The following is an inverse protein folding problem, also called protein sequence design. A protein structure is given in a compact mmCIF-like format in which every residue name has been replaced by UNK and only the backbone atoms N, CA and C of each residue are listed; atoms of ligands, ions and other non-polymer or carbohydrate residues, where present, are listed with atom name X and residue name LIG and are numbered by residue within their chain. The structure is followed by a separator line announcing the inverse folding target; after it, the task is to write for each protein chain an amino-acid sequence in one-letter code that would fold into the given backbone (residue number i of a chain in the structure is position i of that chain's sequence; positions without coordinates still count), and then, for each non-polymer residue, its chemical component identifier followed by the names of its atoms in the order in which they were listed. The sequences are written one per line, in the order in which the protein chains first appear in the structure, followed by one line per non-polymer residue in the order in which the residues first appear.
data_IF_404308621307
#
_entry.id   IF_404308621307
#
_cell.length_a   1.000
_cell.length_b   1.000
_cell.length_c   1.000
_cell.angle_alpha   90.00
_cell.angle_beta   90.00
_cell.angle_gamma   90.00
#
_symmetry.space_group_name_H-M   'P 1'
#
loop_
_entity.id
_entity.type
_entity.pdbx_description
1 polymer ?
#
# COMPACT_ATOMS: atom_id res chain seq x y z
N UNK A 1 6.87 7.73 3.82
CA UNK A 1 5.61 6.57 4.56
C UNK A 1 4.00 6.98 4.87
N UNK A 2 3.28 5.85 4.02
CA UNK A 2 1.70 6.10 3.63
C UNK A 2 1.22 5.54 5.23
N UNK A 3 0.68 6.46 6.44
CA UNK A 3 0.75 6.32 7.57
C UNK A 3 -0.86 5.19 7.41
N UNK A 4 -1.52 5.85 6.62
CA UNK A 4 -2.85 4.94 6.73
C UNK A 4 -2.57 3.44 6.40
N UNK A 5 -1.18 2.78 5.55
CA UNK A 5 -1.32 1.44 5.34
C UNK A 5 -0.68 0.84 6.99
N UNK A 6 0.39 1.50 7.14
CA UNK A 6 0.42 1.16 9.22
C UNK A 6 -0.74 0.71 9.95
N UNK A 7 -1.79 2.08 9.97
CA UNK A 7 -3.01 1.78 10.43
C UNK A 7 -3.96 0.69 10.20
N UNK A 8 -3.90 0.34 8.78
CA UNK A 8 -4.97 -0.89 7.92
C UNK A 8 -4.00 -2.15 8.32
N UNK A 9 -2.28 -2.06 8.77
CA UNK A 9 -1.74 -3.19 8.38
C UNK A 9 -2.25 -3.72 10.14
N UNK A 10 -2.13 -2.67 11.07
CA UNK A 10 -2.11 -2.81 12.11
C UNK A 10 -0.87 -3.65 13.28
N UNK A 11 -1.21 -4.77 13.64
CA UNK A 11 -0.10 -5.43 14.54
C UNK A 11 0.51 -6.24 13.70
N UNK A 12 0.34 -7.06 12.38
CA UNK A 12 0.29 -7.82 11.62
C UNK A 12 1.52 -7.11 10.69
N UNK A 13 2.65 -8.22 10.83
CA UNK A 13 4.35 -7.66 9.98
C UNK A 13 3.99 -7.72 8.84
N UNK A 14 5.20 -6.53 8.25
CA UNK A 14 4.93 -6.63 6.70
C UNK A 14 5.00 -7.76 5.37
N UNK A 15 5.46 -8.75 6.14
CA UNK A 15 5.40 -10.15 5.19
C UNK A 15 4.08 -10.86 5.20
N UNK A 16 3.72 -10.91 6.81
CA UNK A 16 2.76 -11.19 6.78
C UNK A 16 1.37 -10.74 5.76
N UNK A 17 1.30 -9.31 5.66
CA UNK A 17 0.35 -8.55 4.54
C UNK A 17 0.65 -9.08 3.03
N UNK A 18 2.15 -8.78 3.23
CA UNK A 18 2.74 -9.22 1.91
C UNK A 18 2.42 -10.52 1.05
N UNK A 19 2.61 -11.72 1.65
CA UNK A 19 2.16 -13.17 1.79
C UNK A 19 0.75 -12.63 1.58
N UNK A 20 -0.24 -12.56 2.37
CA UNK A 20 -1.59 -12.25 2.10
C UNK A 20 -2.23 -11.48 0.80
N UNK A 21 -1.41 -10.44 0.48
CA UNK A 21 -1.68 -9.68 -1.48
C UNK A 21 -0.84 -10.95 -2.45
N UNK A 22 -0.46 -11.76 -1.83
CA UNK A 22 0.56 -12.63 -2.63
C UNK A 22 1.63 -11.49 -3.90
N UNK A 23 2.27 -11.13 -2.58
CA UNK A 23 3.47 -10.22 -3.33
C UNK A 23 4.84 -10.81 -1.82
N UNK A 24 5.90 -9.87 -2.47
CA UNK A 24 7.06 -10.44 -1.94
C UNK A 24 7.11 -8.95 -1.12
N UNK A 25 8.17 -9.53 0.65
CA UNK A 25 7.87 -8.44 1.61
C UNK A 25 8.66 -6.76 1.38
N UNK A 26 9.67 -6.95 0.41
CA UNK A 26 10.31 -5.78 0.18
C UNK A 26 9.70 -5.10 -1.23
N UNK A 27 8.61 -5.79 -1.54
CA UNK A 27 7.55 -5.06 -2.68
C UNK A 27 6.63 -4.14 -1.68
N UNK A 28 5.94 -4.69 -0.68
CA UNK A 28 5.22 -4.07 0.39
C UNK A 28 5.86 -3.25 0.67
N UNK A 29 7.20 -3.26 1.62
CA UNK A 29 7.84 -2.36 1.95
C UNK A 29 7.89 -0.67 1.45
N UNK A 30 8.56 -0.99 0.08
CA UNK A 30 8.45 0.33 -1.08
C UNK A 30 7.34 0.83 -0.84
N UNK A 31 6.18 0.21 -1.02
CA UNK A 31 4.54 0.82 -1.19
C UNK A 31 4.43 1.33 0.35
N UNK A 32 4.58 0.90 1.77
CA UNK A 32 4.45 1.43 2.79
C UNK A 32 5.23 2.48 3.66
N UNK A 33 6.46 2.71 2.35
CA UNK A 33 7.22 3.82 2.73
C UNK A 33 6.92 4.97 1.47
N UNK A 34 6.02 4.77 0.65
CA UNK A 34 5.55 5.71 -0.52
C UNK A 34 6.88 6.09 -1.20
N UNK A 35 7.62 5.08 -1.33
CA UNK A 35 9.24 4.88 -2.57
C UNK A 35 8.48 3.94 -3.66
N UNK A 36 6.93 3.50 -3.80
CA UNK A 36 6.73 2.40 -5.16
C UNK A 36 5.01 2.87 -4.84
N UNK A 37 4.38 3.38 -6.10
CA UNK A 37 2.78 3.52 -6.59
C UNK A 37 2.83 1.87 -7.02
N UNK A 38 1.94 1.34 -6.17
CA UNK A 38 1.45 -0.30 -6.77
C UNK A 38 1.01 -0.22 -7.93
N UNK A 39 0.77 -1.25 -8.69
CA UNK A 39 0.34 -1.48 -10.48
C UNK A 39 -1.09 -1.78 -9.94
N UNK A 40 -2.18 -1.56 -10.69
CA UNK A 40 -3.69 -1.91 -10.66
C UNK A 40 -3.45 -3.16 -9.73
N UNK A 41 -3.57 -3.99 -10.23
CA UNK A 41 -3.69 -5.41 -10.33
C UNK A 41 -2.78 -5.51 -8.19
N UNK A 42 -1.43 -5.08 -8.08
CA UNK A 42 -1.28 -5.07 -6.62
C UNK A 42 -2.23 -4.07 -5.59
N UNK A 43 -2.26 -3.33 -6.29
CA UNK A 43 -3.75 -2.14 -5.22
C UNK A 43 -4.56 -2.84 -4.81
N UNK A 44 -5.37 -3.27 -6.03
CA UNK A 44 -6.36 -4.36 -5.70
C UNK A 44 -6.21 -5.52 -4.37
N UNK A 45 -5.10 -6.00 -5.09
CA UNK A 45 -4.79 -7.58 -3.94
C UNK A 45 -4.43 -6.86 -2.41
N UNK A 46 -3.69 -5.49 -2.15
CA UNK A 46 -3.53 -4.93 -1.09
C UNK A 46 -4.87 -4.67 -0.61
N UNK A 47 -5.74 -3.79 -1.22
CA UNK A 47 -7.29 -3.38 -1.01
C UNK A 47 -7.73 -4.43 0.31
N UNK A 48 -8.12 -5.84 -0.57
CA UNK A 48 -8.16 -7.32 -0.27
C UNK A 48 -7.61 -7.63 1.08
N UNK A 49 -6.46 -7.37 1.00
CA UNK A 49 -5.41 -7.94 2.13
C UNK A 49 -5.71 -7.07 3.36
N UNK A 50 -5.78 -5.68 3.28
CA UNK A 50 -5.87 -4.36 4.40
C UNK A 50 -6.85 -4.49 4.92
N UNK A 51 -8.05 -4.62 3.65
CA UNK A 51 -9.47 -4.02 4.55
C UNK A 51 -9.98 -2.37 4.35
N UNK A 52 -9.25 -2.39 2.89
CA UNK A 52 -9.46 -0.66 2.62
C UNK A 52 -9.79 -0.77 1.01
N UNK A 53 -10.28 0.70 0.91
CA UNK A 53 -10.43 1.17 -0.77
C UNK A 53 -8.95 0.94 -1.33
N UNK A 54 -8.52 0.31 -2.66
CA UNK A 54 -7.18 0.24 -3.32
C UNK A 54 -7.55 1.81 -4.31
N UNK A 55 -8.24 2.70 -4.30
CA UNK A 55 -8.22 3.36 -5.41
C UNK A 55 -7.79 4.78 -4.25
N UNK A 56 -7.38 4.77 -2.73
CA UNK A 56 -7.03 5.25 -1.82
C UNK A 56 -5.15 5.93 -2.77
N UNK A 57 -4.81 4.39 -2.75
CA UNK A 57 -3.41 4.27 -3.76
C UNK A 57 -2.97 5.45 -4.85
N UNK A 58 -4.08 6.07 -5.31
CA UNK A 58 -3.97 6.75 -6.45
C UNK A 58 -4.40 8.04 -6.54
N UNK A 59 -4.94 8.64 -5.64
CA UNK A 59 -5.72 9.75 -5.27
C UNK A 59 -4.39 10.60 -4.31
N UNK A 60 -3.04 10.15 -3.92
CA UNK A 60 -1.68 10.86 -3.22
C UNK A 60 -1.23 11.42 -4.94
N UNK A 61 -1.25 11.19 -5.81
CA UNK A 61 -0.99 12.11 -6.83
C UNK A 61 -1.47 13.74 -7.40
N UNK A 62 -2.31 14.13 -6.57
CA UNK A 62 -2.90 15.27 -6.13
C UNK A 62 -2.34 16.31 -5.41
N UNK A 63 -1.69 16.07 -5.32
CA UNK A 63 -0.66 17.40 -4.39
C UNK A 63 0.72 16.96 -4.54
N UNK A 64 1.36 17.21 -5.79
CA UNK A 64 2.30 18.96 -5.69
C UNK A 64 1.36 19.66 -7.14
N UNK A 65 0.48 20.37 -6.96
CA UNK A 65 0.62 21.77 -7.71
C UNK A 65 1.37 22.85 -7.31
N UNK A 66 2.23 23.12 -6.98
CA UNK A 66 3.09 24.33 -6.44
C UNK A 66 4.85 24.06 -7.54
N UNK A 67 4.26 25.14 -8.08
CA UNK A 67 4.88 25.77 -9.31
C UNK A 67 6.43 26.67 -8.24
#
# INVERSE_FOLDING_TARGET
MRVWMVIARGERTQAAVAKAAGMGQSHYCLIENGKRRPSRQAAQRLGAALQIDWHRFFEEGKRDGVD
#
